data_IF_870582838248
#
_entry.id   IF_870582838248
#
_cell.length_a   1.000
_cell.length_b   1.000
_cell.length_c   1.000
_cell.angle_alpha   90.00
_cell.angle_beta   90.00
_cell.angle_gamma   90.00
#
_symmetry.space_group_name_H-M   'P 1'
#
loop_
_entity.id
_entity.type
_entity.pdbx_description
1 polymer ?
#
# COMPACT_ATOMS: atom_id res chain seq x y z
N UNK A 1 7.17 12.98 -0.19
CA UNK A 1 8.03 12.67 0.50
C UNK A 1 9.73 12.95 0.81
N UNK A 2 10.57 13.40 1.75
CA UNK A 2 11.45 13.34 1.84
C UNK A 2 12.74 12.33 3.20
N UNK A 3 13.71 12.19 2.72
CA UNK A 3 14.13 11.53 3.55
C UNK A 3 15.82 12.03 3.99
N UNK A 4 16.21 12.27 5.03
CA UNK A 4 16.89 13.58 5.34
C UNK A 4 18.40 12.17 6.04
N UNK A 5 19.38 11.77 5.44
CA UNK A 5 20.93 11.60 6.53
C UNK A 5 21.13 12.12 7.69
N UNK A 6 21.04 12.04 8.67
CA UNK A 6 21.09 12.59 10.53
C UNK A 6 22.56 12.42 10.47
N UNK A 7 23.26 11.11 10.14
CA UNK A 7 24.19 10.75 10.77
C UNK A 7 24.77 9.80 9.38
N UNK A 8 26.30 9.45 9.23
CA UNK A 8 27.07 8.74 8.20
C UNK A 8 26.09 7.25 8.46
N UNK A 9 26.06 6.67 7.13
CA UNK A 9 25.21 5.37 7.38
C UNK A 9 25.52 4.66 6.33
N UNK A 10 24.78 3.23 6.25
CA UNK A 10 25.12 2.34 4.87
C UNK A 10 23.69 2.31 4.72
N UNK A 11 23.04 2.13 3.12
CA UNK A 11 21.89 1.98 2.62
C UNK A 11 21.96 0.53 2.09
N UNK A 12 20.98 -0.18 2.37
CA UNK A 12 21.43 -1.74 2.25
C UNK A 12 20.24 -2.52 1.09
N UNK A 13 20.58 -3.58 0.44
CA UNK A 13 19.40 -4.30 -0.50
C UNK A 13 18.76 -4.93 0.57
N UNK A 14 19.08 -5.52 1.66
CA UNK A 14 18.46 -6.34 3.22
C UNK A 14 18.77 -5.73 4.16
N UNK A 15 17.77 -6.01 5.00
CA UNK A 15 17.33 -5.59 6.36
C UNK A 15 18.76 -6.29 7.43
N UNK A 16 19.97 -7.00 7.05
CA UNK A 16 20.42 -7.77 7.80
C UNK A 16 22.06 -6.20 8.18
N UNK A 17 22.82 -6.90 8.77
CA UNK A 17 24.11 -6.35 8.99
C UNK A 17 24.83 -5.53 7.90
N UNK A 18 25.30 -4.65 7.53
CA UNK A 18 26.11 -4.20 6.49
C UNK A 18 27.63 -4.96 6.22
N UNK A 19 27.71 -5.50 7.73
CA UNK A 19 29.42 -6.24 7.47
C UNK A 19 29.19 -7.72 6.80
N UNK A 20 27.84 -7.87 6.35
CA UNK A 20 27.39 -9.52 6.15
C UNK A 20 27.18 -8.93 4.81
N UNK A 21 26.94 -7.88 4.10
CA UNK A 21 26.71 -7.47 2.33
C UNK A 21 28.06 -7.64 1.57
N UNK A 22 27.91 -7.73 0.60
CA UNK A 22 28.68 -7.44 -0.68
C UNK A 22 28.55 -6.07 -0.65
N UNK A 23 29.38 -5.61 -1.71
CA UNK A 23 29.92 -4.39 -1.74
C UNK A 23 28.90 -4.02 -3.01
N UNK A 24 28.44 -4.82 -3.51
CA UNK A 24 27.01 -4.72 -4.77
C UNK A 24 25.39 -4.23 -3.82
N UNK A 25 25.61 -4.97 -2.96
CA UNK A 25 24.13 -4.50 -1.67
C UNK A 25 24.45 -3.69 -0.83
N UNK A 26 25.48 -2.64 -0.81
CA UNK A 26 25.32 -1.62 -0.13
C UNK A 26 25.96 0.02 -0.61
N UNK A 27 25.45 0.47 -0.07
CA UNK A 27 26.14 2.17 -0.41
C UNK A 27 26.03 2.57 0.80
N UNK A 28 27.27 3.51 1.33
CA UNK A 28 27.44 4.46 2.15
C UNK A 28 26.63 5.69 1.85
N UNK A 29 26.64 6.30 2.82
CA UNK A 29 25.96 7.85 2.59
C UNK A 29 26.26 8.76 3.72
N UNK A 30 26.68 10.07 3.16
CA UNK A 30 27.01 10.87 4.10
C UNK A 30 25.77 11.24 5.44
N UNK A 31 26.28 12.19 6.36
CA UNK A 31 25.19 12.88 7.01
C UNK A 31 25.12 14.29 5.99
N UNK A 32 23.76 14.77 6.12
CA UNK A 32 23.44 16.15 5.58
C UNK A 32 22.89 16.16 4.04
N UNK A 33 23.12 14.52 3.77
CA UNK A 33 22.09 14.07 1.95
C UNK A 33 20.66 14.32 2.57
N UNK A 34 20.02 14.23 1.83
CA UNK A 34 18.35 14.58 1.41
C UNK A 34 18.32 13.95 0.30
N UNK A 35 17.34 13.13 0.16
CA UNK A 35 16.40 12.41 -0.99
C UNK A 35 15.02 12.35 -0.69
N UNK A 36 14.81 12.69 -1.85
CA UNK A 36 12.99 12.50 -3.23
C UNK A 36 12.69 10.95 -2.17
N UNK A 37 11.66 11.00 -2.21
CA UNK A 37 11.17 9.35 -1.93
C UNK A 37 9.65 9.27 -2.68
N UNK A 38 9.12 8.32 -3.02
CA UNK A 38 7.93 8.04 -3.85
C UNK A 38 6.96 7.19 -2.56
N UNK A 39 7.66 6.07 -2.24
CA UNK A 39 7.45 5.46 -0.98
C UNK A 39 8.21 4.74 -0.18
N UNK A 40 8.03 3.94 1.17
CA UNK A 40 8.24 4.07 2.69
C UNK A 40 8.13 3.05 3.11
N UNK A 41 8.33 1.96 3.81
CA UNK A 41 7.35 1.65 5.21
C UNK A 41 8.60 0.79 5.99
N UNK A 42 8.16 0.49 7.40
CA UNK A 42 8.67 0.10 8.23
C UNK A 42 9.30 -1.29 7.33
N UNK A 43 10.55 -1.72 7.94
CA UNK A 43 11.09 -3.17 7.81
C UNK A 43 11.76 -3.69 8.86
N UNK A 44 11.22 -3.71 9.81
CA UNK A 44 11.36 -3.98 11.02
C UNK A 44 11.45 -3.06 11.84
N UNK A 45 12.34 -3.09 13.31
CA UNK A 45 12.25 -2.43 14.82
C UNK A 45 13.39 -0.85 13.92
N UNK A 46 13.99 -1.03 13.26
CA UNK A 46 14.84 -0.07 13.11
C UNK A 46 15.15 0.03 11.27
N UNK A 47 14.59 -0.07 10.92
CA UNK A 47 14.57 -0.02 9.45
C UNK A 47 13.44 0.56 8.34
N UNK A 48 13.19 1.07 7.63
CA UNK A 48 12.21 1.91 6.73
C UNK A 48 12.96 1.00 5.47
N UNK A 49 12.13 0.90 4.76
CA UNK A 49 12.58 0.38 3.41
C UNK A 49 11.59 1.62 2.57
N UNK A 50 12.56 2.17 1.59
CA UNK A 50 12.13 3.11 0.74
C UNK A 50 12.77 3.14 -0.64
N UNK A 51 11.83 3.72 -1.21
CA UNK A 51 12.52 4.15 -2.82
C UNK A 51 12.70 5.96 -2.98
N UNK A 52 13.44 5.72 -3.58
CA UNK A 52 14.68 6.98 -4.32
C UNK A 52 13.12 7.65 -5.41
N UNK A 53 13.42 9.13 -5.90
CA UNK A 53 12.44 9.70 -6.75
C UNK A 53 13.83 10.23 -7.73
N UNK A 54 13.86 9.89 -8.95
CA UNK A 54 14.82 10.27 -10.00
C UNK A 54 16.45 10.21 -9.79
N UNK A 55 16.45 9.17 -8.95
CA UNK A 55 17.74 8.86 -8.05
C UNK A 55 18.34 7.29 -8.02
N UNK A 56 19.20 7.19 -8.44
CA UNK A 56 19.57 5.37 -7.91
C UNK A 56 20.90 5.61 -7.44
N UNK A 57 21.68 5.20 -6.24
CA UNK A 57 22.45 5.02 -5.51
C UNK A 57 22.75 3.53 -5.91
N UNK A 58 24.26 3.46 -5.64
CA UNK A 58 25.32 1.99 -5.46
C UNK A 58 25.83 1.60 -6.97
N UNK A 59 26.50 0.47 -6.64
CA UNK A 59 26.63 -0.61 -7.92
C UNK A 59 26.51 -1.67 -7.79
N UNK A 60 25.46 -2.07 -8.79
CA UNK A 60 24.67 -1.57 -9.85
C UNK A 60 23.60 -0.76 -9.35
N UNK A 61 23.23 0.28 -9.65
CA UNK A 61 22.59 1.69 -9.50
C UNK A 61 21.01 0.76 -9.23
N UNK A 62 20.40 1.50 -7.74
CA UNK A 62 19.20 0.67 -7.61
C UNK A 62 18.88 2.14 -6.99
N UNK A 63 17.42 2.13 -7.44
CA UNK A 63 16.82 3.35 -5.83
C UNK A 63 15.89 3.05 -4.82
N UNK A 64 15.74 1.41 -4.51
CA UNK A 64 14.89 0.60 -3.51
C UNK A 64 16.18 0.40 -2.28
N UNK A 65 15.99 1.06 -1.16
CA UNK A 65 17.10 0.55 -0.36
C UNK A 65 16.29 0.49 1.22
N UNK A 66 16.84 -0.75 1.81
CA UNK A 66 16.62 -0.37 3.67
C UNK A 66 17.58 0.74 3.90
N UNK A 67 16.93 1.52 4.43
CA UNK A 67 18.03 2.62 5.60
C UNK A 67 17.73 2.41 7.10
N UNK A 68 19.07 2.23 8.04
CA UNK A 68 18.67 2.19 9.12
C UNK A 68 17.97 3.56 10.00
N UNK A 69 17.19 3.37 10.37
CA UNK A 69 16.28 4.94 11.13
C UNK A 69 16.40 5.68 12.15
N UNK A 70 16.81 5.26 13.01
CA UNK A 70 17.99 6.11 14.04
C UNK A 70 18.98 7.58 13.14
N UNK A 71 19.66 6.65 11.90
CA UNK A 71 20.79 7.14 11.30
C UNK A 71 19.85 8.53 10.71
N UNK A 72 18.41 8.21 10.28
CA UNK A 72 17.72 9.31 9.19
C UNK A 72 16.52 10.24 9.77
N UNK A 73 15.91 10.80 9.05
CA UNK A 73 14.49 11.02 9.50
C UNK A 73 13.68 11.28 7.89
N UNK A 74 12.46 10.85 8.27
CA UNK A 74 10.92 10.93 7.37
C UNK A 74 10.70 11.93 7.34
N UNK A 75 10.46 13.08 6.52
CA UNK A 75 9.62 14.49 6.19
C UNK A 75 8.57 14.34 5.44
N UNK A 76 7.41 14.43 6.01
CA UNK A 76 6.04 14.25 5.29
C UNK A 76 6.34 15.61 4.28
N UNK A 77 4.58 15.43 3.49
CA UNK A 77 4.48 17.25 2.39
C UNK A 77 4.36 17.86 3.14
N UNK A 78 4.23 17.68 4.65
CA UNK A 78 3.53 18.93 5.58
C UNK A 78 4.89 19.38 6.16
N UNK A 79 5.66 18.75 6.08
CA UNK A 79 7.32 18.90 7.05
C UNK A 79 7.15 18.44 8.79
N UNK A 80 6.13 17.62 8.65
CA UNK A 80 6.13 17.06 9.71
C UNK A 80 7.37 15.45 9.96
N UNK A 81 7.33 15.38 10.91
CA UNK A 81 8.72 14.24 11.41
C UNK A 81 7.96 12.87 11.17
N UNK A 82 8.36 11.66 10.53
CA UNK A 82 7.83 10.34 10.87
C UNK A 82 8.59 10.27 12.49
N UNK A 83 7.69 9.17 13.36
CA UNK A 83 8.78 8.96 14.27
C UNK A 83 9.09 7.35 13.93
N UNK A 84 10.28 7.30 14.85
CA UNK A 84 11.17 5.76 14.36
C UNK A 84 9.97 4.97 14.00
N UNK A 85 10.42 3.79 13.33
CA UNK A 85 9.51 2.74 12.72
C UNK A 85 9.51 2.03 14.17
N UNK A 86 9.02 1.93 15.16
CA UNK A 86 8.77 1.21 16.22
C UNK A 86 8.48 -0.11 16.12
N UNK A 87 8.33 -1.32 16.47
CA UNK A 87 7.70 -2.09 16.37
C UNK A 87 5.71 -2.16 16.92
N UNK A 88 5.01 -1.86 16.11
CA UNK A 88 3.58 -1.93 16.64
C UNK A 88 4.35 -2.79 17.87
N UNK A 89 3.60 -2.41 19.02
CA UNK A 89 4.02 -2.64 19.99
C UNK A 89 2.47 -3.64 20.20
N UNK A 90 2.51 -5.20 20.50
CA UNK A 90 1.85 -5.81 19.79
C UNK A 90 0.45 -5.15 20.01
N UNK A 91 -0.49 -4.77 19.41
CA UNK A 91 -1.52 -4.29 19.56
C UNK A 91 -2.39 -5.65 20.67
N UNK A 92 -1.93 -5.02 21.83
CA UNK A 92 -2.57 -6.38 23.19
C UNK A 92 -3.83 -6.87 21.71
N UNK A 93 -4.33 -7.94 21.78
CA UNK A 93 -5.32 -8.27 21.47
C UNK A 93 -6.45 -7.54 22.60
N UNK A 94 -7.60 -6.37 21.84
CA UNK A 94 -8.03 -6.09 22.80
C UNK A 94 -9.17 -7.00 23.10
N UNK A 95 -9.27 -7.67 24.10
CA UNK A 95 -10.09 -8.85 24.57
C UNK A 95 -11.68 -8.84 24.27
N UNK A 96 -11.72 -8.36 22.50
CA UNK A 96 -13.03 -8.73 22.06
C UNK A 96 -13.09 -10.12 22.50
N UNK A 97 -13.81 -10.26 23.48
CA UNK A 97 -14.74 -11.43 23.79
C UNK A 97 -14.64 -12.51 22.92
N UNK A 98 -14.48 -13.62 22.57
CA UNK A 98 -14.50 -14.68 21.84
C UNK A 98 -15.89 -14.76 20.95
N UNK A 99 -16.45 -13.99 19.85
CA UNK A 99 -17.00 -13.65 19.11
C UNK A 99 -17.16 -15.32 18.94
N UNK A 100 -17.72 -16.32 18.83
CA UNK A 100 -18.11 -17.59 18.70
C UNK A 100 -17.48 -17.65 17.21
N UNK A 101 -16.39 -18.35 16.84
CA UNK A 101 -15.97 -18.15 15.10
C UNK A 101 -17.41 -18.83 14.30
N UNK A 102 -17.95 -17.95 14.23
CA UNK A 102 -19.30 -18.04 12.92
C UNK A 102 -18.13 -18.57 11.50
N UNK A 103 -17.99 -19.76 11.17
CA UNK A 103 -17.58 -20.49 10.32
C UNK A 103 -17.35 -19.61 9.10
N UNK A 104 -16.13 -18.91 8.85
CA UNK A 104 -16.60 -18.13 7.81
C UNK A 104 -17.12 -18.68 6.62
N UNK A 105 -18.08 -17.94 5.94
CA UNK A 105 -18.45 -19.38 4.22
C UNK A 105 -17.24 -19.70 3.56
N UNK A 106 -17.23 -20.27 2.81
CA UNK A 106 -15.98 -21.12 2.10
C UNK A 106 -15.59 -20.26 1.36
N UNK A 107 -16.40 -19.07 0.51
CA UNK A 107 -16.24 -18.11 -0.13
C UNK A 107 -17.24 -17.51 -0.22
N UNK A 108 -17.18 -16.08 -0.76
CA UNK A 108 -17.37 -14.66 -0.72
C UNK A 108 -17.24 -14.33 -2.20
N UNK A 109 -17.67 -13.20 -2.27
CA UNK A 109 -17.61 -12.49 -3.67
C UNK A 109 -18.79 -11.03 -3.36
N UNK A 110 -18.49 -9.56 -3.59
CA UNK A 110 -18.83 -8.66 -3.25
C UNK A 110 -18.92 -7.79 -4.65
N UNK A 111 -20.31 -7.16 -5.29
CA UNK A 111 -20.29 -6.78 -6.51
C UNK A 111 -19.18 -5.22 -6.51
N UNK A 112 -17.99 -5.47 -6.30
CA UNK A 112 -17.31 -3.98 -6.70
C UNK A 112 -16.88 -3.93 -7.96
N UNK A 113 -17.42 -2.84 -8.96
CA UNK A 113 -17.29 -2.61 -9.90
C UNK A 113 -15.49 -2.26 -9.91
N UNK A 114 -15.28 -2.84 -11.16
CA UNK A 114 -14.18 -2.81 -11.72
C UNK A 114 -13.98 -1.33 -12.79
N UNK A 115 -12.57 -0.67 -12.41
CA UNK A 115 -11.79 0.14 -12.81
C UNK A 115 -10.29 0.15 -13.39
N UNK A 116 -10.32 0.57 -14.25
CA UNK A 116 -8.62 0.78 -15.15
C UNK A 116 -8.05 1.79 -14.23
N UNK A 117 -6.86 2.38 -14.07
CA UNK A 117 -6.09 3.38 -13.83
C UNK A 117 -5.96 3.84 -15.31
N UNK A 118 -5.86 3.16 -16.18
CA UNK A 118 -5.00 3.70 -17.51
C UNK A 118 -6.28 4.52 -18.06
N UNK A 119 -7.34 4.70 -18.18
CA UNK A 119 -8.03 5.29 -18.76
C UNK A 119 -8.66 6.52 -17.47
N UNK A 120 -7.74 6.88 -16.86
CA UNK A 120 -7.83 7.91 -16.38
C UNK A 120 -7.25 9.25 -16.64
N UNK A 121 -8.31 10.21 -16.81
CA UNK A 121 -7.42 11.23 -17.27
C UNK A 121 -6.24 12.25 -16.85
N UNK A 122 -6.24 11.68 -15.26
CA UNK A 122 -5.44 12.44 -14.40
C UNK A 122 -4.01 11.11 -14.15
N UNK A 123 -2.90 11.62 -14.12
CA UNK A 123 -2.11 10.52 -14.23
C UNK A 123 -1.96 8.88 -14.49
N UNK A 124 -2.46 8.64 -15.30
CA UNK A 124 -3.05 7.27 -15.52
C UNK A 124 -1.86 5.77 -14.95
N UNK A 125 -1.06 6.34 -15.05
CA UNK A 125 0.41 5.33 -14.30
C UNK A 125 0.41 5.42 -13.02
N UNK A 126 -0.12 6.40 -12.43
CA UNK A 126 -0.15 6.66 -10.72
C UNK A 126 -0.66 6.86 -9.90
N UNK A 127 -2.03 6.45 -10.33
CA UNK A 127 -3.26 6.70 -9.80
C UNK A 127 -4.06 5.58 -9.36
N UNK A 128 -3.54 4.15 -9.66
CA UNK A 128 -3.63 3.20 -8.73
C UNK A 128 -4.74 3.44 -7.00
N UNK A 129 -4.19 4.30 -6.36
CA UNK A 129 -5.01 4.52 -4.95
C UNK A 129 -5.89 5.07 -5.56
N UNK A 130 -6.09 6.49 -6.05
CA UNK A 130 -7.80 6.80 -5.96
C UNK A 130 -8.54 6.06 -6.83
N UNK A 131 -7.91 5.17 -8.06
CA UNK A 131 -8.75 4.19 -8.68
C UNK A 131 -9.47 2.94 -7.82
N UNK A 132 -8.76 2.39 -6.79
CA UNK A 132 -9.00 1.56 -5.98
C UNK A 132 -10.17 2.07 -4.62
N UNK A 133 -10.16 3.48 -4.24
CA UNK A 133 -10.95 4.15 -3.33
C UNK A 133 -12.15 4.07 -4.50
N UNK A 134 -11.54 4.79 -5.67
CA UNK A 134 -13.32 4.82 -6.50
C UNK A 134 -13.83 3.30 -6.53
N UNK A 135 -13.56 2.99 -7.38
CA UNK A 135 -14.36 1.32 -7.22
C UNK A 135 -14.92 1.07 -5.83
N UNK A 136 -14.33 1.09 -4.49
CA UNK A 136 -14.94 1.29 -3.19
C UNK A 136 -15.97 2.20 -3.15
N UNK A 137 -16.22 2.97 -3.25
CA UNK A 137 -17.32 4.08 -3.15
C UNK A 137 -18.60 3.92 -4.13
N UNK A 138 -18.39 3.37 -5.56
CA UNK A 138 -18.64 2.89 -6.39
C UNK A 138 -19.99 1.69 -5.98
N UNK A 139 -18.95 1.09 -5.16
CA UNK A 139 -19.89 -0.14 -4.47
C UNK A 139 -20.82 0.41 -3.48
N UNK A 140 -20.49 1.67 -2.49
CA UNK A 140 -21.23 2.07 -1.64
C UNK A 140 -22.08 3.25 -1.99
N UNK A 141 -22.14 3.22 -3.14
CA UNK A 141 -22.79 4.25 -3.99
C UNK A 141 -22.60 5.55 -3.27
N UNK A 142 -21.22 5.57 -3.11
CA UNK A 142 -20.99 7.06 -3.01
C UNK A 142 -21.25 8.27 -3.98
N UNK A 143 -21.79 9.21 -4.12
CA UNK A 143 -22.14 9.96 -5.43
C UNK A 143 -20.69 11.13 -5.80
N UNK A 144 -20.18 11.01 -7.07
CA UNK A 144 -19.60 11.88 -7.20
C UNK A 144 -20.20 13.60 -7.01
N UNK A 145 -19.00 14.31 -6.85
CA UNK A 145 -19.27 15.37 -6.25
C UNK A 145 -19.06 16.67 -7.64
N UNK A 146 -18.60 16.22 -8.96
CA UNK A 146 -18.21 16.59 -10.16
C UNK A 146 -18.70 15.74 -11.36
N UNK A 147 -18.41 16.87 -12.67
CA UNK A 147 -18.50 16.00 -13.69
C UNK A 147 -17.49 15.53 -14.18
N UNK A 148 -16.10 15.00 -12.93
CA UNK A 148 -15.03 14.26 -14.25
C UNK A 148 -15.38 13.05 -15.09
N UNK A 149 -14.37 12.45 -15.62
CA UNK A 149 -14.59 11.53 -16.45
C UNK A 149 -14.96 10.12 -15.97
N UNK A 150 -13.72 10.10 -15.30
CA UNK A 150 -13.81 8.56 -13.81
C UNK A 150 -14.38 9.73 -12.51
N UNK A 151 -14.60 8.66 -11.78
CA UNK A 151 -14.66 8.89 -10.08
C UNK A 151 -13.18 9.36 -9.55
N UNK A 152 -12.22 8.36 -10.03
CA UNK A 152 -10.66 8.62 -9.99
C UNK A 152 -10.00 9.86 -9.90
N UNK A 153 -10.53 10.11 -11.29
CA UNK A 153 -10.27 11.65 -11.82
C UNK A 153 -10.78 12.90 -10.50
N UNK A 154 -11.83 12.58 -10.25
CA UNK A 154 -12.33 13.56 -9.39
C UNK A 154 -11.93 13.69 -8.08
N UNK A 155 -11.24 12.68 -7.62
CA UNK A 155 -10.66 12.38 -6.16
C UNK A 155 -9.03 12.57 -6.53
N UNK A 156 -8.58 12.44 -7.59
CA UNK A 156 -7.10 12.79 -7.71
C UNK A 156 -7.20 14.30 -7.32
N UNK A 157 -7.65 14.98 -8.43
CA UNK A 157 -8.21 16.54 -8.48
C UNK A 157 -8.56 16.88 -7.00
N UNK A 158 -9.43 16.30 -5.87
CA UNK A 158 -9.72 16.60 -4.44
C UNK A 158 -8.73 16.77 -3.87
N UNK A 159 -7.53 15.76 -4.01
CA UNK A 159 -6.45 15.36 -3.57
C UNK A 159 -5.64 16.60 -3.85
N UNK A 160 -5.22 17.24 -4.71
CA UNK A 160 -3.80 18.04 -4.84
C UNK A 160 -4.59 19.44 -4.99
N UNK A 161 -6.16 20.06 -5.29
CA UNK A 161 -6.62 20.87 -4.55
C UNK A 161 -6.65 21.41 -3.16
N UNK A 162 -6.25 20.09 -2.23
CA UNK A 162 -6.56 20.17 -0.80
C UNK A 162 -5.25 20.08 -0.12
N UNK A 163 -3.57 20.08 -0.92
CA UNK A 163 -2.49 19.62 -0.91
C UNK A 163 -2.07 18.09 -0.19
N UNK A 164 -2.95 17.38 -0.34
CA UNK A 164 -2.92 16.04 -0.19
C UNK A 164 -2.20 14.95 -0.93
N UNK A 165 -1.34 14.20 -0.32
CA UNK A 165 -0.35 13.19 -1.25
C UNK A 165 -1.14 11.91 -1.42
N UNK A 166 -1.46 11.40 -2.60
CA UNK A 166 -1.95 10.05 -3.01
C UNK A 166 -1.50 8.94 -2.16
N UNK A 167 0.14 9.74 -2.30
CA UNK A 167 0.99 8.50 -1.48
C UNK A 167 0.59 8.34 0.11
N UNK A 168 0.11 8.81 0.42
CA UNK A 168 0.64 8.96 2.08
C UNK A 168 -1.01 8.63 2.89
N UNK A 169 -0.98 7.62 3.47
CA UNK A 169 -2.17 6.58 4.01
C UNK A 169 -3.00 7.74 4.79
N UNK A 170 -2.35 8.58 5.58
CA UNK A 170 -3.20 9.61 6.29
C UNK A 170 -3.25 10.48 5.64
N UNK A 171 -3.56 10.95 4.36
CA UNK A 171 -3.52 11.70 3.50
C UNK A 171 -5.23 11.42 2.68
N UNK A 172 -5.32 9.75 1.80
CA UNK A 172 -5.88 8.94 1.90
C UNK A 172 -7.43 8.66 3.07
N UNK A 173 -6.84 8.55 4.37
CA UNK A 173 -7.86 8.32 5.09
C UNK A 173 -8.45 10.01 5.11
N UNK A 174 -8.46 10.92 4.58
CA UNK A 174 -8.61 12.16 4.34
C UNK A 174 -10.05 11.99 3.78
N UNK A 175 -9.28 11.98 2.40
CA UNK A 175 -10.08 11.49 1.28
C UNK A 175 -11.62 10.61 1.34
N UNK A 176 -11.04 9.63 1.99
CA UNK A 176 -12.28 8.49 2.51
C UNK A 176 -13.14 9.44 3.39
N UNK A 177 -12.71 9.96 4.38
CA UNK A 177 -13.84 10.36 5.78
C UNK A 177 -14.57 11.88 4.42
N UNK A 178 -14.01 12.28 3.95
CA UNK A 178 -14.54 13.75 3.24
C UNK A 178 -15.54 13.24 2.00
N UNK A 179 -15.77 11.99 2.02
CA UNK A 179 -15.98 10.84 1.20
C UNK A 179 -17.68 10.16 1.46
N UNK A 180 -17.80 10.11 3.01
CA UNK A 180 -18.13 9.23 4.13
C UNK A 180 -17.95 7.90 3.86
N UNK A 181 -16.26 7.67 3.97
CA UNK A 181 -16.36 6.47 3.98
C UNK A 181 -15.14 6.08 4.86
N UNK A 182 -14.98 5.61 5.91
CA UNK A 182 -14.58 4.67 6.82
C UNK A 182 -13.37 3.65 6.35
N UNK A 183 -11.81 4.23 6.40
CA UNK A 183 -11.13 3.17 6.36
C UNK A 183 -10.42 2.87 7.69
N UNK A 184 -10.62 1.48 7.89
CA UNK A 184 -9.47 1.00 8.90
C UNK A 184 -8.62 0.32 8.65
N UNK A 185 -8.06 1.08 8.56
CA UNK A 185 -6.09 1.29 8.05
C UNK A 185 -5.46 0.30 9.10
N UNK A 186 -4.66 -0.98 8.50
CA UNK A 186 -3.71 -1.83 9.26
C UNK A 186 -2.51 -1.97 8.47
N UNK A 187 -1.44 -1.49 9.27
CA UNK A 187 -0.16 -2.11 8.73
C UNK A 187 0.30 -3.57 9.00
N UNK A 188 -0.60 -3.94 9.87
CA UNK A 188 -0.53 -5.67 10.58
C UNK A 188 -1.36 -6.49 10.33
N UNK A 189 -1.68 -6.61 8.74
CA UNK A 189 -2.98 -7.21 8.08
C UNK A 189 -2.30 -8.36 7.87
N UNK A 190 -3.94 -9.24 8.23
CA UNK A 190 -3.32 -11.01 8.15
C UNK A 190 -4.77 -11.03 6.84
N UNK A 191 -4.34 -12.47 6.16
CA UNK A 191 -4.73 -12.63 5.21
C UNK A 191 -6.68 -13.45 5.43
N UNK A 192 -6.63 -13.32 6.81
CA UNK A 192 -7.95 -13.92 8.03
C UNK A 192 -8.76 -12.42 8.15
N UNK A 193 -8.16 -11.72 8.00
CA UNK A 193 -8.68 -10.42 8.37
C UNK A 193 -9.72 -9.82 7.08
N UNK A 194 -8.81 -10.09 5.84
CA UNK A 194 -9.13 -9.79 4.35
C UNK A 194 -10.64 -10.57 4.62
N UNK A 195 -10.53 -11.71 4.65
CA UNK A 195 -11.99 -12.90 4.82
C UNK A 195 -12.41 -12.40 5.73
N UNK A 196 -12.69 -12.30 6.97
CA UNK A 196 -13.85 -11.73 7.73
C UNK A 196 -14.42 -10.10 7.54
N UNK A 197 -13.47 -8.98 7.28
CA UNK A 197 -14.13 -7.99 6.50
C UNK A 197 -15.28 -8.22 5.05
N UNK A 198 -14.46 -9.11 4.20
CA UNK A 198 -15.40 -9.34 3.00
C UNK A 198 -16.27 -10.00 3.35
N UNK A 199 -16.29 -11.09 4.02
CA UNK A 199 -17.47 -11.56 5.16
C UNK A 199 -18.33 -11.08 5.51
N UNK A 200 -18.40 -9.63 6.28
CA UNK A 200 -19.05 -8.89 6.76
C UNK A 200 -19.56 -7.63 5.79
N UNK A 201 -19.25 -7.77 4.71
CA UNK A 201 -19.61 -6.58 3.17
C UNK A 201 -18.43 -5.22 3.27
N UNK A 202 -16.98 -5.91 3.42
CA UNK A 202 -16.50 -4.97 3.37
C UNK A 202 -15.37 -5.02 2.22
N UNK A 203 -15.27 -4.26 0.81
CA UNK A 203 -13.94 -4.53 0.37
C UNK A 203 -12.68 -4.01 1.05
N UNK A 204 -11.78 -4.71 0.82
CA UNK A 204 -10.36 -4.85 1.08
C UNK A 204 -9.45 -3.63 0.07
N UNK A 205 -8.30 -2.87 0.34
CA UNK A 205 -7.49 -2.47 -0.03
C UNK A 205 -6.39 -3.00 -0.29
N UNK A 206 -5.49 -3.52 -0.36
CA UNK A 206 -3.81 -3.98 -0.09
C UNK A 206 -3.24 -3.46 -1.04
N UNK A 207 -1.94 -3.51 -0.15
CA UNK A 207 -0.40 -3.08 -0.94
C UNK A 207 0.53 -4.03 -1.04
N UNK A 208 1.00 -3.99 -2.10
CA UNK A 208 2.06 -5.05 -2.50
C UNK A 208 3.51 -4.40 -3.04
N UNK A 209 4.08 -5.58 -3.66
CA UNK A 209 5.26 -5.28 -4.50
C UNK A 209 4.69 -6.08 -5.93
N UNK A 210 3.99 -5.25 -6.64
CA UNK A 210 3.72 -6.07 -7.90
C UNK A 210 4.64 -4.85 -9.05
N UNK A 211 5.21 -4.09 -8.75
CA UNK A 211 6.11 -3.46 -8.96
C UNK A 211 7.54 -2.92 -8.42
N UNK A 212 8.75 -2.60 -8.89
CA UNK A 212 9.72 -1.30 -7.94
C UNK A 212 9.52 -0.65 -7.40
N UNK A 213 8.17 -0.01 -7.46
CA UNK A 213 7.77 1.10 -7.04
C UNK A 213 6.48 0.70 -5.52
N UNK A 214 5.99 -0.06 -6.15
CA UNK A 214 4.95 -0.74 -5.59
C UNK A 214 3.63 -0.98 -5.91
N UNK A 215 2.72 -1.11 -5.49
CA UNK A 215 0.86 -0.63 -6.29
C UNK A 215 0.04 -1.59 -5.36
N UNK A 216 -1.11 -1.06 -5.60
CA UNK A 216 -2.28 -1.87 -4.62
C UNK A 216 -3.43 -1.92 -5.07
N UNK A 217 -4.20 -2.90 -4.64
CA UNK A 217 -5.24 -3.49 -5.59
C UNK A 217 -6.27 -3.95 -4.43
N UNK A 218 -7.76 -4.06 -4.94
CA UNK A 218 -8.78 -3.89 -4.37
C UNK A 218 -9.68 -5.67 -4.54
N UNK A 219 -9.15 -5.90 -2.83
CA UNK A 219 -9.68 -7.48 -2.85
C UNK A 219 -11.73 -7.34 -3.03
N UNK A 220 -12.30 -7.87 -3.75
CA UNK A 220 -13.63 -7.84 -3.33
C UNK A 220 -14.09 -9.03 -3.11
N UNK A 221 -13.43 -10.49 -2.67
CA UNK A 221 -13.47 -11.89 -2.36
C UNK A 221 -12.75 -12.87 -2.09
N UNK A 222 -12.93 -13.56 -1.44
CA UNK A 222 -12.50 -14.56 -1.33
C UNK A 222 -12.27 -16.14 -1.73
N UNK A 223 -12.09 -17.06 -1.68
CA UNK A 223 -12.08 -18.59 -1.67
C UNK A 223 -11.09 -19.60 -0.89
N UNK A 224 -11.48 -20.79 -0.53
CA UNK A 224 -10.03 -21.56 0.03
C UNK A 224 -8.66 -21.44 -0.92
N UNK A 225 -8.46 -21.06 -2.06
CA UNK A 225 -7.70 -21.14 -2.60
C UNK A 225 -6.48 -19.59 -3.17
N UNK A 226 -7.40 -18.17 -2.88
CA UNK A 226 -7.11 -17.40 -2.60
C UNK A 226 -8.23 -16.08 -2.58
N UNK A 227 -7.89 -14.98 -3.49
CA UNK A 227 -8.67 -13.70 -3.43
C UNK A 227 -9.12 -13.43 -4.82
N UNK A 228 -10.67 -12.78 -4.74
CA UNK A 228 -10.99 -12.40 -5.94
C UNK A 228 -10.36 -10.77 -6.44
N UNK A 229 -10.16 -10.61 -6.81
CA UNK A 229 -9.29 -9.08 -6.89
C UNK A 229 -9.63 -8.11 -8.14
N UNK A 230 -9.56 -6.91 -8.08
CA UNK A 230 -9.88 -6.05 -9.39
C UNK A 230 -8.57 -5.39 -8.91
N UNK A 231 -7.67 -5.03 -9.85
CA UNK A 231 -6.14 -4.63 -10.18
C UNK A 231 -6.36 -3.88 -11.10
N UNK A 232 -6.17 -2.49 -10.27
CA UNK A 232 -6.42 -1.06 -11.80
C UNK A 232 -5.53 -1.06 -12.81
N UNK A 233 -4.47 -1.98 -12.58
CA UNK A 233 -3.25 -1.37 -14.13
C UNK A 233 -3.00 -2.49 -14.50
N UNK A 234 -3.69 -3.62 -14.72
CA UNK A 234 -3.89 -5.20 -15.43
C UNK A 234 -3.57 -6.40 -14.81
N UNK A 235 -3.25 -7.32 -15.07
CA UNK A 235 -3.10 -8.63 -14.51
C UNK A 235 -1.77 -9.06 -14.16
N UNK A 236 -1.20 -9.32 -12.70
CA UNK A 236 -0.16 -9.63 -12.76
C UNK A 236 0.34 -11.09 -12.86
N UNK A 237 1.32 -10.93 -13.28
CA UNK A 237 1.56 -12.51 -13.81
C UNK A 237 3.62 -13.18 -13.25
N UNK A 238 3.98 -13.75 -13.35
CA UNK A 238 5.23 -13.82 -12.79
C UNK A 238 6.65 -13.74 -13.87
N UNK A 239 5.83 -12.91 -14.91
CA UNK A 239 6.51 -12.49 -16.15
C UNK A 239 6.06 -11.11 -16.43
N UNK A 240 5.50 -10.45 -14.82
CA UNK A 240 5.42 -9.33 -14.89
C UNK A 240 3.95 -8.55 -15.27
N UNK A 241 3.31 -7.68 -15.51
CA UNK A 241 2.18 -7.09 -15.67
C UNK A 241 1.63 -7.46 -17.07
N UNK A 242 0.51 -7.73 -17.18
CA UNK A 242 -0.13 -7.64 -18.88
C UNK A 242 -0.94 -6.03 -18.39
N UNK A 243 -0.59 -5.05 -18.73
CA UNK A 243 -1.02 -4.05 -18.77
C UNK A 243 -2.63 -3.68 -19.45
N UNK A 244 -3.21 -3.15 -19.30
CA UNK A 244 -5.16 -3.21 -19.70
C UNK A 244 -5.98 -3.46 -19.18
N UNK A 245 -7.28 -3.74 -19.73
CA UNK A 245 -8.68 -3.05 -18.98
C UNK A 245 -9.39 -4.54 -18.58
N UNK A 246 -8.00 -5.67 -18.30
CA UNK A 246 -8.36 -7.23 -18.13
C UNK A 246 -8.12 -7.49 -16.37
N UNK A 247 -7.82 -6.37 -15.61
CA UNK A 247 -7.68 -6.50 -13.94
C UNK A 247 -9.34 -6.58 -13.62
N UNK A 248 -10.39 -6.45 -14.26
CA UNK A 248 -11.24 -6.91 -13.13
C UNK A 248 -11.60 -8.50 -12.47
N UNK A 249 -12.03 -8.37 -11.49
CA UNK A 249 -12.89 -9.80 -11.19
C UNK A 249 -10.84 -11.08 -11.05
N UNK A 250 -9.54 -10.80 -11.06
CA UNK A 250 -8.66 -11.65 -11.23
C UNK A 250 -8.87 -12.96 -10.14
N UNK A 251 -8.33 -13.89 -9.94
CA UNK A 251 -8.33 -14.57 -8.84
C UNK A 251 -6.28 -14.67 -8.68
N UNK A 252 -6.13 -14.24 -7.10
CA UNK A 252 -4.83 -14.27 -6.74
C UNK A 252 -4.80 -15.01 -5.93
N UNK A 253 -4.03 -16.34 -6.31
CA UNK A 253 -3.85 -17.45 -4.54
C UNK A 253 -3.36 -16.75 -3.71
N UNK A 254 -3.20 -17.48 -2.51
CA UNK A 254 -3.28 -17.27 -1.25
C UNK A 254 -1.31 -17.25 -0.88
N UNK A 255 -0.65 -17.38 -1.85
CA UNK A 255 0.64 -17.66 -2.22
C UNK A 255 0.91 -16.36 -2.71
N UNK A 256 0.75 -16.22 -3.91
CA UNK A 256 0.47 -14.48 -4.70
C UNK A 256 0.68 -13.95 -3.92
N UNK A 257 -0.79 -13.38 -2.91
CA UNK A 257 -0.87 -12.40 -2.10
C UNK A 257 0.22 -12.62 -1.00
N UNK A 258 0.71 -13.51 -0.42
CA UNK A 258 1.74 -13.45 0.51
C UNK A 258 2.90 -13.00 -0.17
N UNK A 259 3.70 -13.82 -0.70
CA UNK A 259 4.70 -13.18 -1.39
C UNK A 259 4.78 -11.50 -1.74
N UNK A 260 3.62 -11.39 -2.58
CA UNK A 260 3.52 -9.67 -2.87
C UNK A 260 3.43 -9.00 -1.86
N UNK A 261 1.98 -9.04 -1.21
CA UNK A 261 1.47 -8.34 -0.16
C UNK A 261 1.67 -7.82 1.42
N UNK A 262 2.92 -9.51 1.64
CA UNK A 262 3.50 -9.72 3.03
C UNK A 262 4.65 -10.51 2.79
N UNK A 263 5.37 -10.00 2.02
CA UNK A 263 6.74 -11.06 2.21
C UNK A 263 7.65 -11.41 3.53
N UNK A 264 7.13 -10.16 4.48
CA UNK A 264 8.43 -10.08 5.28
C UNK A 264 7.58 -10.97 6.13
N UNK A 265 5.82 -11.25 6.24
CA UNK A 265 5.70 -12.52 7.17
C UNK A 265 4.16 -12.23 7.43
N UNK A 266 3.35 -13.73 7.82
CA UNK A 266 1.83 -13.38 7.57
C UNK A 266 0.64 -12.57 8.16
N UNK A 267 1.38 -11.48 9.29
CA UNK A 267 0.68 -10.17 9.59
C UNK A 267 1.61 -9.28 9.39
N UNK A 268 2.24 -9.12 7.70
CA UNK A 268 2.89 -7.74 7.50
C UNK A 268 2.02 -7.02 6.51
N UNK A 269 0.34 -7.15 6.53
CA UNK A 269 0.06 -6.54 5.09
C UNK A 269 -0.51 -5.55 5.56
N UNK A 270 -0.32 -4.52 4.37
CA UNK A 270 -1.54 -2.93 4.48
C UNK A 270 -2.45 -3.18 4.04
N UNK A 271 -3.48 -2.99 4.99
CA UNK A 271 -4.42 -3.56 4.64
C UNK A 271 -5.98 -2.49 4.96
N UNK A 272 -6.57 -1.46 3.91
CA UNK A 272 -7.51 -0.77 4.63
C UNK A 272 -8.74 -1.89 4.37
N UNK A 273 -9.61 -2.05 5.64
CA UNK A 273 -11.05 -2.34 5.38
C UNK A 273 -12.08 -1.30 5.23
N UNK A 274 -12.89 -1.30 4.24
CA UNK A 274 -13.60 0.07 3.87
C UNK A 274 -14.90 -0.50 4.07
N UNK A 275 -15.59 0.78 4.93
CA UNK A 275 -17.36 0.59 5.12
C UNK A 275 -17.66 2.05 5.04
N UNK A 276 -18.94 2.09 4.24
CA UNK A 276 -19.86 3.19 4.58
C UNK A 276 -20.14 3.63 5.80
N UNK A 277 -19.86 4.69 6.02
CA UNK A 277 -20.30 5.84 7.73
C UNK A 277 -21.81 6.04 7.71
#
# INVERSE_FOLDING_TARGET
MKLVVKQNTVFKQYAIDSSKLGPQDKTNIAAGRSFEIHSWKPAGPFHWKVALINQFLGDPPRNTWYVFAPHIQLIDSQGLTLPLPTDPKPSTPTLVTPIPFTRLPSSKRLSVPYYSQLNNADNPRGACNVTCFAMVMNYFKIPRKTNAMQFADELYRYMDNNGLSRHEPQDLFKLAEAYGLRDELTLRGRATDIRKAIAEGKPCIIHGYFTSFGHIVTILGYDKDGFIVNDPFGEWTANGYIEGPYGGGLHYSNNLIQGTCSPEGPDYMWLHRLSRK
#
